data_IF_674544687254
#
_entry.id   IF_674544687254
#
_cell.length_a   1.000
_cell.length_b   1.000
_cell.length_c   1.000
_cell.angle_alpha   90.00
_cell.angle_beta   90.00
_cell.angle_gamma   90.00
#
_symmetry.space_group_name_H-M   'P 1'
#
loop_
_entity.id
_entity.type
_entity.pdbx_description
1 polymer ?
#
# COMPACT_ATOMS: atom_id res chain seq x y z
N UNK A 1 -3.46 22.06 -1.32
CA UNK A 1 -4.84 21.79 -1.74
C UNK A 1 -5.42 21.62 -2.88
N UNK A 2 -5.13 23.34 -3.69
CA UNK A 2 -6.03 23.35 -4.58
C UNK A 2 -5.81 22.30 -5.98
N UNK A 3 -3.85 22.16 -5.96
CA UNK A 3 -4.14 21.05 -6.92
C UNK A 3 -4.73 19.33 -6.24
N UNK A 4 -4.75 19.36 -4.95
CA UNK A 4 -5.60 17.84 -4.59
C UNK A 4 -7.20 17.81 -5.40
N UNK A 5 -7.61 19.05 -4.67
CA UNK A 5 -9.08 18.90 -5.32
C UNK A 5 -9.21 18.99 -6.94
N UNK A 6 -8.27 19.67 -7.39
CA UNK A 6 -8.57 19.72 -8.95
C UNK A 6 -8.11 18.70 -9.51
N UNK A 7 -7.17 17.34 -9.23
CA UNK A 7 -7.32 16.41 -9.41
C UNK A 7 -8.43 15.72 -9.44
N UNK A 8 -8.36 15.50 -8.17
CA UNK A 8 -9.81 14.62 -7.74
C UNK A 8 -10.81 14.68 -8.54
N UNK A 9 -11.41 16.11 -9.02
CA UNK A 9 -12.51 16.45 -9.67
C UNK A 9 -12.05 16.66 -11.53
N UNK A 10 -11.29 16.74 -11.59
CA UNK A 10 -10.61 16.52 -13.32
C UNK A 10 -10.26 15.45 -14.07
N UNK A 11 -9.46 14.68 -13.11
CA UNK A 11 -9.07 13.27 -13.00
C UNK A 11 -9.60 11.99 -12.72
N UNK A 12 -9.77 11.80 -11.44
CA UNK A 12 -10.18 10.78 -10.79
C UNK A 12 -11.53 10.57 -11.05
N UNK A 13 -12.37 11.66 -10.77
CA UNK A 13 -14.07 11.61 -10.70
C UNK A 13 -14.31 10.92 -11.69
N UNK A 14 -13.45 11.71 -12.87
CA UNK A 14 -14.96 11.38 -14.28
C UNK A 14 -14.46 9.63 -14.62
N UNK A 15 -12.99 9.97 -14.25
CA UNK A 15 -12.45 7.89 -14.96
C UNK A 15 -13.04 7.02 -13.69
N UNK A 16 -13.74 7.47 -12.73
CA UNK A 16 -14.07 6.93 -12.15
C UNK A 16 -16.17 6.21 -12.14
N UNK A 17 -16.57 6.94 -13.31
CA UNK A 17 -18.15 6.82 -13.39
C UNK A 17 -18.21 5.78 -14.57
N UNK A 18 -17.43 5.32 -15.88
CA UNK A 18 -17.60 3.92 -16.20
C UNK A 18 -17.36 2.99 -15.52
N UNK A 19 -18.36 2.28 -15.78
CA UNK A 19 -18.46 0.79 -15.39
C UNK A 19 -17.44 -0.26 -16.02
N UNK A 20 -17.20 -0.19 -17.11
CA UNK A 20 -16.03 -0.83 -18.06
C UNK A 20 -14.58 -0.25 -17.86
N UNK A 21 -13.71 -1.11 -17.11
CA UNK A 21 -12.85 -0.72 -17.50
C UNK A 21 -11.90 -1.53 -18.83
N UNK A 22 -12.28 -1.36 -20.05
CA UNK A 22 -11.40 -1.82 -20.96
C UNK A 22 -9.93 -1.21 -21.04
N UNK A 23 -9.60 -0.19 -20.30
CA UNK A 23 -8.60 0.53 -20.55
C UNK A 23 -7.57 0.05 -19.30
N UNK A 24 -8.25 -1.03 -18.50
CA UNK A 24 -6.93 -1.51 -16.97
C UNK A 24 -6.15 -2.52 -17.51
N UNK A 25 -6.24 -3.12 -18.87
CA UNK A 25 -4.98 -4.12 -19.57
C UNK A 25 -3.79 -3.03 -19.68
N UNK A 26 -3.67 -1.71 -20.11
CA UNK A 26 -2.75 -1.10 -20.42
C UNK A 26 -2.24 -0.06 -19.24
N UNK A 27 -3.10 0.14 -18.20
CA UNK A 27 -2.96 0.73 -17.06
C UNK A 27 -1.94 -0.32 -16.29
N UNK A 28 -2.02 -1.45 -16.39
CA UNK A 28 -1.35 -2.63 -15.69
C UNK A 28 0.09 -3.44 -16.09
N UNK A 29 0.32 -2.45 -17.84
CA UNK A 29 1.21 -2.44 -18.43
C UNK A 29 2.25 -1.70 -17.51
N UNK A 30 1.67 -0.34 -17.44
CA UNK A 30 2.27 1.23 -17.26
C UNK A 30 2.97 1.14 -16.03
N UNK A 31 2.04 0.36 -14.70
CA UNK A 31 2.41 -0.23 -13.14
C UNK A 31 3.56 -0.65 -13.37
N UNK A 32 3.66 -1.87 -14.53
CA UNK A 32 4.56 -2.92 -13.97
C UNK A 32 6.06 -2.01 -14.30
N UNK A 33 5.72 -1.07 -15.40
CA UNK A 33 6.97 0.03 -15.88
C UNK A 33 7.31 0.81 -14.95
N UNK A 34 6.30 1.47 -13.97
CA UNK A 34 6.66 2.74 -13.06
C UNK A 34 7.38 1.83 -12.22
N UNK A 35 7.31 0.83 -11.74
CA UNK A 35 7.88 -0.25 -10.46
C UNK A 35 8.94 -0.40 -10.82
N UNK A 36 9.33 -0.63 -12.09
CA UNK A 36 10.16 -1.03 -12.39
C UNK A 36 11.68 -0.31 -12.51
N UNK A 37 11.02 0.73 -13.23
CA UNK A 37 11.67 2.07 -13.23
C UNK A 37 11.85 2.69 -12.05
N UNK A 38 11.57 3.05 -11.18
CA UNK A 38 11.54 3.64 -9.18
C UNK A 38 12.13 2.10 -9.15
N UNK A 39 12.71 1.57 -9.02
CA UNK A 39 13.52 0.56 -8.95
C UNK A 39 14.77 0.71 -8.95
N UNK A 40 15.42 1.04 -10.53
CA UNK A 40 15.91 0.97 -11.18
C UNK A 40 16.47 2.08 -11.14
N UNK A 41 16.14 3.73 -11.04
CA UNK A 41 16.41 4.27 -10.62
C UNK A 41 16.87 4.89 -9.09
N UNK A 42 16.36 4.29 -8.20
CA UNK A 42 16.60 4.12 -6.56
C UNK A 42 17.86 3.35 -6.61
N UNK A 43 18.19 1.77 -7.53
CA UNK A 43 19.38 1.38 -7.22
C UNK A 43 20.43 2.02 -8.13
N UNK A 44 20.45 2.43 -8.72
CA UNK A 44 21.65 3.01 -9.62
C UNK A 44 21.86 4.54 -9.03
N UNK A 45 21.27 5.37 -8.24
CA UNK A 45 21.48 6.54 -7.91
C UNK A 45 22.09 6.60 -6.04
N UNK A 46 21.43 5.57 -5.14
CA UNK A 46 21.38 5.44 -3.94
C UNK A 46 23.31 5.32 -3.56
N UNK A 47 24.09 4.70 -4.59
CA UNK A 47 25.61 4.79 -4.00
C UNK A 47 25.76 6.33 -4.26
N UNK A 48 25.62 7.02 -5.42
CA UNK A 48 25.62 8.44 -5.62
C UNK A 48 25.19 9.24 -4.79
N UNK A 49 24.26 9.30 -3.96
CA UNK A 49 23.90 10.09 -2.91
C UNK A 49 24.26 9.66 -1.35
N UNK A 50 24.28 8.37 -0.94
CA UNK A 50 24.72 7.90 0.08
C UNK A 50 26.37 8.48 -0.27
N UNK A 51 27.02 8.29 -0.83
CA UNK A 51 28.42 9.13 -0.88
C UNK A 51 28.46 10.82 -0.74
N UNK A 52 27.91 11.30 -1.33
CA UNK A 52 27.53 12.82 -1.29
C UNK A 52 26.93 13.05 0.05
N UNK A 53 26.37 12.59 0.83
CA UNK A 53 25.40 12.58 1.86
C UNK A 53 23.78 13.69 1.36
N UNK A 54 23.63 13.25 0.26
CA UNK A 54 22.92 13.66 -0.45
C UNK A 54 21.78 14.70 -0.36
N UNK A 55 21.56 14.13 1.24
CA UNK A 55 20.12 14.56 1.95
C UNK A 55 20.37 15.86 2.90
N UNK A 56 21.60 15.92 3.22
CA UNK A 56 22.01 16.98 4.33
C UNK A 56 21.91 17.80 3.61
N UNK A 57 21.02 18.78 4.35
CA UNK A 57 21.15 20.65 4.39
C UNK A 57 22.52 21.06 4.81
N UNK A 58 23.76 21.69 4.12
CA UNK A 58 24.84 22.37 4.22
C UNK A 58 25.07 23.12 5.83
N UNK A 59 23.50 23.93 5.77
CA UNK A 59 23.29 24.81 6.71
C UNK A 59 22.81 24.22 8.22
N UNK A 60 22.77 22.76 8.09
CA UNK A 60 22.23 22.12 9.54
C UNK A 60 23.29 22.24 10.76
N UNK A 61 23.55 21.83 11.85
CA UNK A 61 23.93 21.76 12.69
C UNK A 61 25.24 20.13 12.89
N UNK A 62 26.40 20.75 12.81
CA UNK A 62 27.05 19.68 12.37
C UNK A 62 27.37 18.18 13.07
N UNK A 63 26.26 18.26 14.20
CA UNK A 63 26.06 17.17 15.32
C UNK A 63 25.03 16.54 15.00
N UNK A 64 23.90 17.35 14.53
CA UNK A 64 22.82 16.44 14.67
C UNK A 64 22.41 15.89 12.57
N UNK A 65 23.54 16.00 12.33
CA UNK A 65 24.47 15.86 10.76
C UNK A 65 24.72 14.94 10.66
N UNK A 66 25.68 14.42 11.83
CA UNK A 66 26.71 13.61 12.29
C UNK A 66 25.93 12.44 13.10
N UNK A 67 24.65 12.67 13.62
CA UNK A 67 23.78 11.34 14.38
C UNK A 67 23.08 11.56 12.98
N UNK A 68 22.45 12.18 12.49
CA UNK A 68 20.87 11.62 11.71
C UNK A 68 22.16 10.97 10.31
N UNK A 69 23.01 10.82 10.26
CA UNK A 69 23.67 9.96 9.10
C UNK A 69 24.21 9.16 9.83
N UNK A 70 24.07 8.68 10.79
CA UNK A 70 24.52 7.25 11.58
C UNK A 70 23.39 6.16 10.87
N UNK A 71 24.07 5.08 10.54
CA UNK A 71 23.44 3.81 10.22
C UNK A 71 22.39 3.47 11.19
N UNK A 72 21.76 3.10 10.77
CA UNK A 72 20.71 2.58 12.28
C UNK A 72 20.20 1.58 11.80
N UNK A 73 20.56 0.16 12.49
CA UNK A 73 20.22 -1.00 11.92
C UNK A 73 18.93 -1.46 12.55
N UNK A 74 18.89 -0.95 13.95
CA UNK A 74 18.06 -1.71 15.17
C UNK A 74 17.11 0.12 15.50
N UNK A 75 15.77 0.24 15.04
CA UNK A 75 14.93 1.07 16.13
C UNK A 75 14.26 0.22 17.34
N UNK A 76 14.52 0.68 18.45
CA UNK A 76 14.25 0.02 19.43
C UNK A 76 12.63 0.96 19.76
N UNK A 77 11.95 1.75 19.47
CA UNK A 77 10.65 2.45 19.48
C UNK A 77 9.93 1.38 18.85
N UNK A 78 8.82 0.88 19.81
CA UNK A 78 7.28 0.19 19.70
C UNK A 78 6.76 0.40 18.79
N UNK A 79 6.53 2.07 18.53
CA UNK A 79 5.27 2.53 17.76
C UNK A 79 5.99 2.67 16.45
N UNK A 80 7.16 2.94 15.99
CA UNK A 80 7.51 2.85 15.04
C UNK A 80 7.51 1.29 14.40
N UNK A 81 8.05 0.35 15.60
CA UNK A 81 8.09 -1.12 14.84
C UNK A 81 6.26 -1.45 14.16
N UNK A 82 5.79 -1.15 15.50
CA UNK A 82 4.55 -1.49 14.75
C UNK A 82 3.58 -0.78 14.08
N UNK A 83 3.81 0.32 13.27
CA UNK A 83 3.48 1.06 12.00
C UNK A 83 4.41 0.41 10.66
N UNK A 84 5.41 0.16 11.23
CA UNK A 84 6.32 -0.55 9.94
C UNK A 84 5.32 -2.20 9.91
N UNK A 85 4.99 -3.05 10.50
CA UNK A 85 4.36 -3.76 10.40
C UNK A 85 2.79 -3.63 9.84
N UNK A 86 2.19 -2.81 9.90
CA UNK A 86 1.12 -1.92 9.83
C UNK A 86 1.01 -1.86 8.11
N UNK A 87 2.15 -1.04 7.85
CA UNK A 87 2.62 -0.58 6.30
C UNK A 87 2.70 -2.20 5.93
N UNK A 88 3.37 -2.68 6.40
CA UNK A 88 4.04 -4.18 5.63
C UNK A 88 2.74 -4.49 5.42
N UNK A 89 1.67 -4.59 6.26
CA UNK A 89 0.66 -5.51 5.98
C UNK A 89 -0.46 -5.33 5.08
N UNK A 90 -0.57 -3.60 4.87
CA UNK A 90 -0.95 -2.93 3.66
C UNK A 90 -0.16 -3.13 2.41
N UNK A 91 0.82 -3.96 2.45
CA UNK A 91 1.95 -3.36 1.41
C UNK A 91 1.57 -4.69 0.60
N UNK A 92 1.70 -5.92 1.49
CA UNK A 92 1.47 -7.42 0.82
C UNK A 92 -0.49 -7.95 0.67
N UNK A 93 -1.13 -6.65 0.83
CA UNK A 93 -2.62 -7.12 0.80
C UNK A 93 -2.94 -7.31 -1.10
N UNK A 94 -2.57 -8.31 -1.04
CA UNK A 94 -3.32 -8.99 -2.55
C UNK A 94 -4.13 -9.68 -2.27
N UNK A 95 -4.94 -10.28 -1.50
CA UNK A 95 -6.30 -10.66 -1.34
C UNK A 95 -7.50 -10.55 -2.76
N UNK A 96 -7.75 -9.23 -3.09
CA UNK A 96 -8.87 -9.27 -3.69
C UNK A 96 -8.53 -9.22 -4.60
N UNK A 97 -7.12 -9.31 -5.56
CA UNK A 97 -6.94 -10.19 -6.56
C UNK A 97 -6.68 -11.66 -6.95
N UNK A 98 -6.75 -11.99 -5.54
CA UNK A 98 -6.34 -13.80 -5.81
C UNK A 98 -7.52 -14.15 -6.55
N UNK A 99 -8.48 -14.21 -6.32
CA UNK A 99 -9.55 -14.80 -6.48
C UNK A 99 -9.80 -14.93 -7.96
N UNK A 100 -10.04 -13.54 -8.91
CA UNK A 100 -9.58 -13.40 -10.41
C UNK A 100 -8.29 -14.34 -10.92
N UNK A 101 -7.42 -14.07 -10.00
CA UNK A 101 -6.35 -14.38 -10.75
C UNK A 101 -6.52 -16.16 -10.90
N UNK A 102 -6.61 -16.70 -9.92
CA UNK A 102 -7.04 -18.46 -9.23
C UNK A 102 -7.74 -18.85 -10.36
N UNK A 103 -9.06 -18.19 -11.32
CA UNK A 103 -10.03 -18.18 -11.67
C UNK A 103 -9.52 -18.25 -13.40
N UNK A 104 -8.11 -17.68 -13.58
CA UNK A 104 -7.43 -17.05 -14.77
C UNK A 104 -6.81 -18.30 -15.02
N UNK A 105 -6.09 -18.80 -14.47
CA UNK A 105 -5.12 -19.72 -14.10
C UNK A 105 -5.92 -21.28 -15.45
N UNK A 106 -4.47 -21.66 -16.33
CA UNK A 106 -5.17 -22.66 -17.22
C UNK A 106 -5.19 -23.90 -16.02
N UNK A 107 -4.78 -24.13 -15.20
CA UNK A 107 -5.13 -25.20 -13.78
C UNK A 107 -5.28 -24.62 -12.81
N UNK A 108 -6.38 -24.65 -12.30
CA UNK A 108 -7.15 -23.99 -10.91
C UNK A 108 -6.38 -25.00 -9.59
N UNK A 109 -5.70 -25.52 -9.85
CA UNK A 109 -5.55 -27.07 -8.55
C UNK A 109 -4.69 -25.70 -7.56
N UNK A 110 -5.14 -26.73 -6.19
CA UNK A 110 -3.88 -25.76 -4.96
C UNK A 110 -2.55 -25.95 -4.84
N UNK A 111 -1.79 -26.82 -5.74
CA UNK A 111 -0.29 -26.37 -6.13
C UNK A 111 -0.39 -25.74 -7.02
N UNK A 112 -0.95 -25.62 -8.11
CA UNK A 112 -0.72 -24.46 -9.00
C UNK A 112 -0.89 -22.94 -8.46
N UNK A 113 -2.00 -22.38 -7.47
CA UNK A 113 -2.64 -21.66 -7.33
C UNK A 113 -1.34 -20.85 -5.78
N UNK A 114 -0.95 -21.99 -5.13
CA UNK A 114 0.08 -21.70 -3.85
C UNK A 114 1.66 -21.19 -4.98
N UNK A 115 2.11 -21.93 -5.84
CA UNK A 115 2.90 -21.60 -6.74
C UNK A 115 3.38 -20.28 -6.78
N UNK A 116 2.26 -19.97 -8.07
CA UNK A 116 1.51 -18.63 -8.40
C UNK A 116 1.69 -17.53 -7.55
N UNK A 117 1.14 -18.00 -6.59
CA UNK A 117 1.30 -16.68 -5.26
C UNK A 117 2.59 -17.00 -4.59
N UNK A 118 3.50 -18.13 -4.40
CA UNK A 118 4.24 -17.86 -3.88
C UNK A 118 5.61 -16.83 -4.50
N UNK A 119 5.79 -17.13 -5.91
CA UNK A 119 6.30 -16.91 -7.03
C UNK A 119 6.03 -14.74 -6.96
N UNK A 120 4.53 -14.63 -6.54
CA UNK A 120 4.27 -13.34 -6.52
C UNK A 120 4.79 -12.68 -5.56
N UNK A 121 4.64 -13.17 -4.50
CA UNK A 121 5.70 -12.84 -3.44
C UNK A 121 6.85 -12.52 -3.15
N UNK A 122 7.33 -13.40 -3.91
CA UNK A 122 8.92 -13.16 -4.12
C UNK A 122 9.20 -12.17 -4.84
N UNK A 123 8.76 -11.87 -6.07
CA UNK A 123 9.07 -10.77 -6.95
C UNK A 123 8.59 -9.62 -6.34
N UNK A 124 7.72 -9.47 -5.03
CA UNK A 124 7.46 -8.41 -4.50
C UNK A 124 8.07 -7.95 -3.55
N UNK A 125 8.64 -9.13 -2.96
CA UNK A 125 9.87 -8.98 -1.57
C UNK A 125 11.27 -8.02 -2.36
N UNK A 126 11.77 -8.51 -3.79
CA UNK A 126 12.51 -8.44 -4.57
C UNK A 126 12.74 -6.82 -4.45
N UNK A 127 11.45 -6.34 -5.35
CA UNK A 127 11.35 -4.89 -5.47
C UNK A 127 10.83 -3.87 -3.98
N UNK A 128 10.56 -4.50 -3.24
CA UNK A 128 10.34 -3.88 -1.77
C UNK A 128 11.85 -3.47 -1.08
N UNK A 129 12.73 -4.67 -1.57
CA UNK A 129 13.93 -4.88 -0.77
C UNK A 129 14.97 -3.49 -1.64
N UNK A 130 14.98 -3.77 -2.82
CA UNK A 130 15.54 -2.48 -3.64
C UNK A 130 15.04 -1.37 -3.31
N UNK A 131 13.60 -1.05 -3.44
CA UNK A 131 13.46 0.14 -2.81
C UNK A 131 13.46 0.80 -1.29
N UNK A 132 12.98 -0.07 -0.57
CA UNK A 132 13.50 0.15 0.78
C UNK A 132 15.02 0.19 1.37
N UNK A 133 15.63 -0.44 0.58
CA UNK A 133 17.64 -0.91 1.47
C UNK A 133 17.79 0.51 0.44
N UNK A 134 17.31 0.59 -0.68
CA UNK A 134 17.99 1.83 -1.52
C UNK A 134 17.90 2.76 -1.27
N UNK A 135 16.45 3.34 -0.86
CA UNK A 135 16.40 4.85 0.08
C UNK A 135 16.63 4.93 1.09
N UNK A 136 16.64 4.30 1.86
CA UNK A 136 16.79 4.03 2.97
C UNK A 136 18.43 4.45 3.26
N UNK A 137 19.32 3.29 2.20
CA UNK A 137 21.05 3.86 2.18
C UNK A 137 20.99 5.31 1.41
N UNK A 138 20.32 5.83 0.80
CA UNK A 138 20.19 6.91 0.28
C UNK A 138 20.52 8.28 1.06
N UNK A 139 19.35 8.30 2.25
CA UNK A 139 19.79 9.35 3.29
C UNK A 139 19.60 9.28 4.70
N UNK A 140 19.84 7.70 4.84
CA UNK A 140 19.59 7.25 6.10
C UNK A 140 18.80 7.95 7.50
N UNK A 141 19.01 8.35 8.01
CA UNK A 141 18.27 9.10 9.41
C UNK A 141 17.09 10.33 8.69
N UNK A 142 17.64 10.71 8.01
CA UNK A 142 16.54 11.63 6.82
C UNK A 142 15.63 11.21 5.68
N UNK A 143 15.61 10.02 5.82
CA UNK A 143 14.65 9.36 5.06
C UNK A 143 12.95 9.65 5.50
N UNK A 144 12.38 10.34 4.33
CA UNK A 144 10.87 10.73 4.76
C UNK A 144 10.00 9.85 4.41
N UNK A 145 8.85 9.27 4.86
CA UNK A 145 8.17 8.91 4.87
C UNK A 145 7.48 8.55 3.22
N UNK A 146 8.07 9.24 2.74
CA UNK A 146 7.50 9.38 1.36
C UNK A 146 9.28 9.24 0.50
N UNK A 147 10.17 8.59 0.23
CA UNK A 147 11.43 8.45 0.50
C UNK A 147 12.06 9.25 -0.79
N UNK A 148 10.32 9.21 -1.83
CA UNK A 148 10.95 9.84 -3.41
C UNK A 148 11.11 11.35 -3.24
N UNK A 149 10.60 11.30 -1.99
CA UNK A 149 10.21 12.97 -2.02
C UNK A 149 11.87 14.02 -1.60
N UNK A 150 12.65 12.81 -0.80
CA UNK A 150 13.90 13.10 -0.75
C UNK A 150 14.57 13.64 -1.52
N UNK A 151 14.67 12.94 -2.69
CA UNK A 151 15.25 12.87 -4.28
C UNK A 151 15.48 15.02 -4.60
N UNK A 152 16.60 15.85 -4.90
CA UNK A 152 16.16 16.77 -5.80
C UNK A 152 15.25 17.02 -7.03
N UNK A 153 14.56 18.10 -6.95
CA UNK A 153 14.04 18.78 -8.20
C UNK A 153 14.47 18.75 -9.21
N UNK A 154 16.27 18.92 -9.10
CA UNK A 154 16.59 19.76 -10.38
C UNK A 154 16.73 18.01 -11.40
N UNK A 155 16.87 17.02 -11.07
CA UNK A 155 17.94 15.65 -10.81
C UNK A 155 16.03 15.27 -11.75
N UNK A 156 16.92 15.72 -13.45
CA UNK A 156 15.35 15.41 -14.55
C UNK A 156 14.85 13.82 -14.65
N UNK A 157 15.45 12.94 -14.19
CA UNK A 157 15.65 11.39 -13.94
C UNK A 157 14.40 11.16 -13.01
N UNK A 158 14.68 11.19 -11.67
CA UNK A 158 13.81 10.90 -10.46
C UNK A 158 12.13 12.14 -10.86
N UNK A 159 12.68 13.15 -11.53
CA UNK A 159 11.46 14.01 -11.88
C UNK A 159 10.66 13.19 -12.68
N UNK A 160 11.21 12.55 -13.80
CA UNK A 160 10.60 11.74 -14.83
C UNK A 160 9.84 10.44 -14.00
N UNK A 161 10.57 9.87 -13.06
CA UNK A 161 9.82 9.10 -12.39
C UNK A 161 8.60 9.27 -11.77
N UNK A 162 9.08 10.28 -10.73
CA UNK A 162 7.72 11.08 -10.25
C UNK A 162 6.48 11.01 -11.01
N UNK A 163 6.86 11.73 -12.31
CA UNK A 163 5.55 11.70 -13.18
C UNK A 163 5.01 10.93 -13.48
N UNK A 164 5.52 9.65 -13.52
CA UNK A 164 4.93 8.51 -14.14
C UNK A 164 4.41 7.33 -13.11
N UNK A 165 4.99 7.49 -11.98
CA UNK A 165 4.70 6.83 -10.41
C UNK A 165 3.15 7.62 -10.06
N UNK A 166 3.24 9.42 -10.23
CA UNK A 166 2.19 9.54 -10.11
C UNK A 166 0.57 9.63 -11.26
N UNK A 167 0.94 9.70 -12.24
CA UNK A 167 0.12 9.27 -13.35
C UNK A 167 -0.29 7.72 -12.80
N UNK A 168 0.14 6.78 -12.74
CA UNK A 168 -0.24 5.30 -12.21
C UNK A 168 -1.02 5.14 -10.86
N UNK A 169 -0.60 6.29 -9.78
CA UNK A 169 -1.17 6.50 -8.70
C UNK A 169 -2.79 7.14 -9.22
N UNK A 170 -2.47 7.71 -10.15
CA UNK A 170 -4.36 8.78 -10.31
C UNK A 170 -4.94 7.44 -11.20
N UNK A 171 -4.65 6.79 -11.68
CA UNK A 171 -5.62 5.92 -12.65
C UNK A 171 -6.02 4.47 -11.92
N UNK A 172 -5.06 4.39 -11.31
CA UNK A 172 -5.18 3.10 -9.65
C UNK A 172 -6.58 3.24 -9.01
N UNK A 173 -6.43 4.67 -8.45
CA UNK A 173 -7.69 5.26 -8.03
C UNK A 173 -9.32 4.82 -8.39
N UNK A 174 -9.37 5.20 -9.67
CA UNK A 174 -10.89 4.52 -10.48
C UNK A 174 -11.09 3.07 -10.58
N UNK A 175 -9.69 2.53 -10.61
CA UNK A 175 -9.43 1.16 -10.77
C UNK A 175 -10.36 0.13 -9.60
N UNK A 176 -10.00 1.02 -8.69
CA UNK A 176 -9.80 0.55 -7.31
C UNK A 176 -11.21 1.15 -6.48
N UNK A 177 -11.71 2.13 -6.85
CA UNK A 177 -13.01 2.66 -6.73
C UNK A 177 -14.17 2.10 -6.99
N UNK A 178 -14.45 1.75 -8.87
CA UNK A 178 -14.96 0.81 -9.31
C UNK A 178 -16.22 -0.55 -8.58
N UNK A 179 -15.03 -1.16 -7.95
CA UNK A 179 -15.48 -2.19 -6.94
C UNK A 179 -15.66 -1.78 -5.73
N UNK A 180 -14.44 -1.17 -5.30
CA UNK A 180 -15.36 -0.60 -3.54
C UNK A 180 -16.94 0.26 -3.94
N UNK A 181 -17.40 1.39 -4.72
CA UNK A 181 -18.52 1.39 -4.59
C UNK A 181 -19.20 0.39 -5.26
N UNK A 182 -19.21 -0.67 -6.09
CA UNK A 182 -19.98 -1.59 -6.23
C UNK A 182 -20.33 -2.19 -5.07
N UNK A 183 -19.21 -2.69 -4.42
CA UNK A 183 -19.54 -3.61 -2.56
C UNK A 183 -20.34 -2.42 -1.68
N UNK A 184 -19.95 -1.24 -1.64
CA UNK A 184 -20.68 -0.25 -1.16
C UNK A 184 -22.36 -0.25 -1.20
N UNK A 185 -22.62 -0.24 -2.73
CA UNK A 185 -24.04 -0.24 -3.08
C UNK A 185 -24.97 -1.44 -2.28
N UNK A 186 -23.87 -2.60 -2.70
CA UNK A 186 -24.56 -3.86 -2.39
C UNK A 186 -24.91 -3.53 -0.71
N UNK A 187 -23.60 -3.66 -0.16
CA UNK A 187 -24.15 -3.54 1.99
C UNK A 187 -25.51 -2.99 2.21
N UNK A 188 -25.58 -1.76 1.00
CA UNK A 188 -27.00 -0.88 1.23
C UNK A 188 -28.20 -1.22 1.02
N UNK A 189 -28.17 -2.29 0.07
CA UNK A 189 -29.06 -2.88 -0.23
C UNK A 189 -30.21 -2.23 -2.00
N UNK A 190 -28.98 -1.55 -2.07
CA UNK A 190 -29.43 -0.30 -3.06
C UNK A 190 -29.18 -1.24 -4.48
N UNK A 191 -29.15 -3.01 -4.32
CA UNK A 191 -28.42 -3.72 -5.64
C UNK A 191 -29.26 -4.77 -5.75
N UNK A 192 -30.55 -4.00 -5.69
CA UNK A 192 -32.18 -5.12 -5.96
C UNK A 192 -32.37 -4.56 -7.66
N UNK A 193 -32.61 -5.56 -7.80
CA UNK A 193 -33.13 -6.15 -9.12
C UNK A 193 -32.38 -5.29 -10.61
N UNK A 194 -31.37 -6.16 -11.06
CA UNK A 194 -30.38 -5.60 -11.93
C UNK A 194 -30.11 -4.57 -12.91
N UNK A 195 -31.00 -3.33 -12.32
CA UNK A 195 -30.98 -1.98 -12.75
C UNK A 195 -30.18 -1.18 -11.48
N UNK A 196 -28.85 -1.09 -11.41
CA UNK A 196 -28.09 -0.25 -10.90
C UNK A 196 -27.89 1.01 -11.43
N UNK A 197 -29.09 2.33 -10.72
CA UNK A 197 -28.73 3.40 -10.73
C UNK A 197 -27.63 3.99 -11.49
N UNK A 198 -27.49 4.54 -12.28
CA UNK A 198 -26.70 5.45 -12.88
C UNK A 198 -26.31 6.71 -11.42
N UNK A 199 -26.96 7.41 -11.18
CA UNK A 199 -27.01 8.14 -10.11
C UNK A 199 -26.42 8.05 -8.67
N UNK A 200 -26.92 6.51 -8.21
CA UNK A 200 -26.43 5.83 -6.86
C UNK A 200 -24.90 5.28 -6.90
N UNK A 201 -24.46 5.25 -8.00
CA UNK A 201 -23.16 4.99 -8.21
C UNK A 201 -22.40 5.89 -8.18
N UNK A 202 -22.62 7.33 -9.09
CA UNK A 202 -22.00 8.33 -9.10
C UNK A 202 -22.18 9.20 -7.42
N UNK A 203 -23.31 9.18 -6.45
CA UNK A 203 -22.97 9.28 -5.52
C UNK A 203 -22.14 8.70 -4.75
N UNK A 204 -21.91 7.41 -4.64
CA UNK A 204 -21.28 7.04 -3.94
C UNK A 204 -19.64 6.82 -4.44
N UNK A 205 -19.30 7.01 -5.42
CA UNK A 205 -18.06 7.48 -6.54
C UNK A 205 -18.00 8.96 -5.56
N UNK A 206 -19.07 9.63 -5.54
CA UNK A 206 -18.24 11.26 -5.43
C UNK A 206 -17.79 11.21 -3.82
N UNK A 207 -19.20 10.49 -2.98
CA UNK A 207 -18.65 10.86 -1.46
C UNK A 207 -17.04 10.05 -0.61
N UNK A 208 -17.03 8.97 -1.56
CA UNK A 208 -15.46 8.14 -1.40
C UNK A 208 -14.75 8.94 -1.73
N UNK A 209 -14.60 9.54 -2.99
CA UNK A 209 -13.08 10.58 -3.58
C UNK A 209 -13.58 12.19 -2.57
N UNK A 210 -14.45 12.59 -2.28
CA UNK A 210 -14.24 13.76 -1.50
C UNK A 210 -14.05 13.00 0.25
N UNK A 211 -14.26 12.16 0.29
CA UNK A 211 -13.78 11.43 2.16
C UNK A 211 -12.34 11.67 1.61
N UNK A 212 -11.68 11.12 0.68
CA UNK A 212 -10.21 10.54 0.49
C UNK A 212 -9.80 12.23 0.14
N UNK A 213 -9.82 13.15 -0.09
CA UNK A 213 -9.57 14.55 -0.30
C UNK A 213 -9.69 14.73 0.74
N UNK A 214 -10.56 14.82 1.34
CA UNK A 214 -10.30 15.59 3.01
C UNK A 214 -9.42 14.91 3.89
N UNK A 215 -9.28 13.35 3.81
CA UNK A 215 -8.28 12.73 4.31
C UNK A 215 -7.00 13.63 4.21
N UNK A 216 -6.46 14.01 2.69
CA UNK A 216 -5.28 14.13 1.81
C UNK A 216 -5.29 15.90 2.38
N UNK A 217 -6.23 16.64 2.58
CA UNK A 217 -5.89 17.58 3.24
C UNK A 217 -5.43 17.30 4.52
N UNK A 218 -6.22 16.60 5.57
CA UNK A 218 -5.88 17.04 7.16
C UNK A 218 -4.36 16.60 7.36
N UNK A 219 -4.17 15.23 6.52
CA UNK A 219 -2.81 14.53 6.71
C UNK A 219 -1.88 14.69 5.38
N UNK A 220 -0.68 14.90 5.60
CA UNK A 220 0.03 14.94 4.80
C UNK A 220 1.00 13.78 4.55
N UNK A 221 0.86 13.22 5.99
CA UNK A 221 1.81 12.02 6.18
C UNK A 221 1.31 10.42 6.23
N UNK A 222 1.81 10.35 4.49
CA UNK A 222 1.11 9.17 3.98
C UNK A 222 1.26 7.68 5.04
N UNK A 223 2.68 7.24 5.32
CA UNK A 223 2.72 6.35 6.19
C UNK A 223 2.10 6.20 7.87
N UNK A 224 1.39 7.27 8.19
CA UNK A 224 0.04 7.44 9.19
C UNK A 224 -1.16 6.77 8.48
N UNK A 225 -1.37 7.21 7.48
CA UNK A 225 -2.87 6.68 6.65
C UNK A 225 -2.75 5.72 6.44
N UNK A 226 -1.58 5.40 5.83
CA UNK A 226 -1.67 3.74 5.27
C UNK A 226 -1.36 2.62 6.73
N UNK A 227 -0.45 3.60 7.74
CA UNK A 227 -0.68 2.44 8.90
C UNK A 227 -2.29 2.49 9.76
N UNK A 228 -2.61 3.63 9.69
CA UNK A 228 -4.05 2.91 10.34
C UNK A 228 -4.78 2.09 9.36
N UNK A 229 -4.49 2.26 8.44
CA UNK A 229 -5.83 1.14 7.24
C UNK A 229 -5.30 -0.32 7.70
N UNK A 230 -3.28 -0.17 7.55
CA UNK A 230 -3.46 -1.51 7.59
C UNK A 230 -3.40 -2.06 8.75
N UNK A 231 -3.59 -1.61 9.85
CA UNK A 231 -3.83 -1.72 11.59
C UNK A 231 -4.92 -2.24 11.75
N UNK A 232 -5.87 -1.74 10.61
CA UNK A 232 -7.50 -1.97 11.12
C UNK A 232 -7.86 -2.71 9.99
N UNK A 233 -8.40 -2.62 8.99
CA UNK A 233 -8.80 -3.37 8.16
C UNK A 233 -8.04 -4.36 7.56
N UNK A 234 -6.69 -4.05 7.12
CA UNK A 234 -5.52 -5.09 7.00
C UNK A 234 -5.42 -6.55 7.70
N UNK A 235 -5.59 -6.01 9.37
CA UNK A 235 -5.43 -6.78 9.89
C UNK A 235 -6.08 -7.72 10.11
N UNK A 236 -7.59 -7.06 9.92
CA UNK A 236 -8.96 -7.61 10.05
C UNK A 236 -9.29 -8.36 8.98
N UNK A 237 -8.65 -8.42 7.51
CA UNK A 237 -9.19 -9.38 6.47
C UNK A 237 -8.12 -9.81 6.37
N UNK A 238 -7.03 -9.36 6.75
CA UNK A 238 -5.52 -10.51 5.87
C UNK A 238 -5.30 -11.39 7.09
N UNK A 239 -5.49 -11.01 8.36
CA UNK A 239 -4.83 -11.85 9.57
C UNK A 239 -6.18 -12.62 10.13
N UNK A 240 -6.86 -11.81 10.77
CA UNK A 240 -8.24 -12.29 11.69
C UNK A 240 -9.24 -13.26 10.93
N UNK A 241 -9.50 -13.18 9.64
CA UNK A 241 -10.22 -13.72 8.57
C UNK A 241 -9.85 -14.89 8.41
N UNK A 242 -9.07 -14.82 7.75
CA UNK A 242 -8.51 -16.23 7.31
C UNK A 242 -7.67 -17.00 8.90
N UNK A 243 -7.79 -16.60 9.83
CA UNK A 243 -7.60 -17.36 10.97
C UNK A 243 -9.00 -17.95 11.58
N UNK A 244 -10.03 -17.41 11.17
CA UNK A 244 -11.81 -18.04 11.27
C UNK A 244 -11.30 -19.24 10.33
N UNK A 245 -11.37 -18.64 9.59
CA UNK A 245 -11.77 -19.55 8.37
C UNK A 245 -10.79 -20.81 8.47
N UNK A 246 -9.57 -20.62 8.48
CA UNK A 246 -8.49 -21.58 8.89
C UNK A 246 -9.18 -22.79 9.74
N UNK A 247 -9.40 -22.37 10.94
CA UNK A 247 -9.38 -23.08 12.27
C UNK A 247 -11.31 -23.80 11.82
N UNK A 248 -12.42 -23.44 11.24
CA UNK A 248 -13.48 -23.92 10.46
C UNK A 248 -13.43 -24.87 9.80
N UNK A 249 -12.37 -24.72 8.60
CA UNK A 249 -12.61 -25.47 7.21
C UNK A 249 -11.30 -26.14 7.50
N UNK A 250 -10.11 -25.68 7.36
CA UNK A 250 -8.43 -26.45 7.12
C UNK A 250 -8.17 -26.95 8.49
N UNK A 251 -8.23 -26.52 10.00
CA UNK A 251 -8.00 -26.75 11.21
C UNK A 251 -7.73 -28.38 11.23
N UNK A 252 -8.82 -29.52 10.29
CA UNK A 252 -9.42 -30.71 10.67
C UNK A 252 -8.06 -31.67 9.54
N UNK A 253 -8.10 -31.01 8.63
CA UNK A 253 -7.16 -31.18 7.01
C UNK A 253 -5.70 -31.34 7.73
N UNK A 254 -5.31 -30.96 8.47
CA UNK A 254 -3.77 -30.85 8.70
C UNK A 254 -2.99 -31.53 9.75
N UNK A 255 -2.19 -32.15 9.84
CA UNK A 255 -1.51 -32.86 11.17
C UNK A 255 -2.08 -31.41 12.31
N UNK A 256 -1.94 -32.22 13.49
CA UNK A 256 -2.36 -31.26 14.74
C UNK A 256 -1.28 -30.17 14.73
N UNK A 257 0.39 -30.84 15.20
CA UNK A 257 1.10 -29.63 14.69
C UNK A 257 1.22 -28.31 13.94
N UNK A 258 0.66 -28.32 12.52
CA UNK A 258 0.70 -27.58 11.63
C UNK A 258 -0.61 -26.95 11.81
N UNK A 259 -1.65 -27.45 12.09
CA UNK A 259 -3.01 -26.74 12.23
C UNK A 259 -2.92 -26.02 13.44
N UNK A 260 -1.97 -26.38 14.70
CA UNK A 260 -1.84 -25.28 15.93
C UNK A 260 -1.34 -24.14 15.55
N UNK A 261 0.21 -24.56 14.80
CA UNK A 261 0.98 -23.45 14.65
C UNK A 261 0.73 -22.36 13.67
N UNK A 262 0.23 -22.73 12.01
CA UNK A 262 -0.87 -21.68 11.39
C UNK A 262 -1.85 -20.90 12.33
N UNK A 263 -2.49 -21.61 12.53
CA UNK A 263 -3.62 -21.13 13.92
C UNK A 263 -3.48 -20.04 14.91
N UNK A 264 -2.37 -20.25 15.76
CA UNK A 264 -1.94 -19.62 16.66
C UNK A 264 -0.80 -18.25 16.45
N UNK A 265 0.28 -18.71 15.15
CA UNK A 265 0.95 -17.69 14.17
C UNK A 265 -0.61 -16.64 13.62
N UNK A 266 -1.75 -17.09 12.63
CA UNK A 266 -2.57 -15.97 12.20
C UNK A 266 -2.87 -15.14 13.39
N UNK A 267 -3.54 -15.62 14.65
CA UNK A 267 -3.66 -15.28 15.84
C UNK A 267 -3.24 -14.20 16.75
N UNK A 268 -2.53 -14.45 16.87
CA UNK A 268 -0.87 -13.59 17.02
C UNK A 268 -0.62 -12.34 16.06
N UNK A 269 -0.67 -13.17 14.88
CA UNK A 269 -0.60 -11.89 13.98
C UNK A 269 -1.52 -10.62 14.01
N UNK A 270 -2.96 -11.44 14.39
CA UNK A 270 -4.22 -10.59 14.12
C UNK A 270 -3.96 -9.76 15.49
N UNK A 271 -3.48 -10.24 16.87
CA UNK A 271 -3.39 -9.30 17.90
C UNK A 271 -2.63 -8.15 17.85
N UNK A 272 -1.29 -8.71 17.14
CA UNK A 272 -0.16 -7.71 17.18
C UNK A 272 -1.12 -6.52 16.16
N UNK A 273 -1.70 -7.05 15.47
CA UNK A 273 -2.19 -5.78 14.60
C UNK A 273 -3.21 -4.61 14.91
N UNK A 274 -4.06 -5.20 15.88
CA UNK A 274 -4.80 -4.91 16.90
C UNK A 274 -4.27 -4.08 17.95
N UNK A 275 -3.25 -4.29 18.09
CA UNK A 275 -2.62 -3.81 19.49
C UNK A 275 -1.67 -2.47 18.45
N UNK A 276 -1.42 -2.47 17.16
CA UNK A 276 -0.60 -1.63 16.41
C UNK A 276 -1.74 -0.95 16.07
N UNK A 277 -2.91 -0.67 15.88
CA UNK A 277 -3.95 0.03 15.76
C UNK A 277 -4.59 0.51 17.13
N UNK A 278 -4.11 0.05 18.41
CA UNK A 278 -4.73 0.82 19.01
C UNK A 278 -3.52 2.47 19.45
N UNK A 279 -2.06 1.89 19.35
CA UNK A 279 -1.36 2.36 19.76
C UNK A 279 -1.00 3.53 18.25
N UNK A 280 -1.63 3.05 17.53
CA UNK A 280 -1.43 4.25 16.11
C UNK A 280 -2.97 5.08 16.14
N UNK A 281 -3.66 4.81 16.82
CA UNK A 281 -5.00 5.55 17.08
C UNK A 281 -4.79 6.27 18.32
N UNK A 282 -3.99 5.79 19.39
CA UNK A 282 -3.60 6.74 20.21
C UNK A 282 -2.75 8.22 20.01
N UNK A 283 -1.74 7.81 19.36
CA UNK A 283 -1.03 8.62 18.56
C UNK A 283 -1.70 9.87 17.46
N UNK A 284 -2.12 9.26 16.81
CA UNK A 284 -3.10 10.29 16.21
C UNK A 284 -4.29 10.79 17.09
N UNK A 285 -4.61 10.62 18.24
CA UNK A 285 -5.79 11.64 19.19
C UNK A 285 -5.01 12.63 19.50
N UNK A 286 -3.71 12.30 20.23
CA UNK A 286 -2.60 13.34 20.57
C UNK A 286 -1.91 14.00 20.10
N UNK A 287 -1.72 13.96 18.80
CA UNK A 287 -0.45 14.54 17.71
C UNK A 287 -1.43 15.48 17.34
#
# INVERSE_FOLDING_TARGET
EALIVGIAATVVWPLSLPRSLTALRYVCVLSVLAICLTAIAVACKAPGYAQAKGGLDMEADPLEAEEAWELKWWNPDPASAMQSFSISLFAFAAHTNAVPVATSLRRADGYSIWCVSLYSVCIEVVFYAIMGLGGYLSFRGLTKQDFILNYRNDDVGMFLVRCIYGVVVCLGAPINLSPAASSILGLLGCSTHGRRSRASHCAVVTVVIVSCACVAIWNEHIADVIGLIGSSFGSLIVLAWPAMIYRKTLFQLHPPLIARFVFYSLSCAAALGFAAFLTQAVIAWHG
#
